data_IF_031138676346
#
_entry.id   IF_031138676346
#
_cell.length_a   1.000
_cell.length_b   1.000
_cell.length_c   1.000
_cell.angle_alpha   90.00
_cell.angle_beta   90.00
_cell.angle_gamma   90.00
#
_symmetry.space_group_name_H-M   'P 1'
#
loop_
_entity.id
_entity.type
_entity.pdbx_description
1 polymer ?
#
# COMPACT_ATOMS: atom_id res chain seq x y z
N UNK A 1 -8.40 -17.07 -32.92
CA UNK A 1 -8.58 -17.31 -31.45
C UNK A 1 -9.60 -19.00 -31.73
N UNK A 2 -8.67 -20.44 -31.04
CA UNK A 2 -9.34 -21.36 -31.19
C UNK A 2 -10.36 -21.31 -29.65
N UNK A 3 -11.54 -21.60 -29.83
CA UNK A 3 -12.36 -21.86 -28.33
C UNK A 3 -11.91 -23.06 -27.86
N UNK A 4 -10.97 -23.34 -27.17
CA UNK A 4 -10.34 -24.36 -26.32
C UNK A 4 -11.34 -24.94 -25.47
N UNK A 5 -12.14 -26.02 -25.62
CA UNK A 5 -13.25 -26.50 -24.46
C UNK A 5 -12.53 -26.91 -23.52
N UNK A 6 -13.32 -26.27 -22.20
CA UNK A 6 -12.85 -26.14 -20.45
C UNK A 6 -13.12 -27.33 -20.23
N UNK A 7 -14.10 -28.46 -21.00
CA UNK A 7 -14.22 -29.35 -20.51
C UNK A 7 -13.42 -30.20 -21.50
N UNK A 8 -11.97 -30.25 -21.77
CA UNK A 8 -10.72 -31.63 -22.26
C UNK A 8 -10.21 -31.73 -21.33
N UNK A 9 -10.01 -33.05 -21.40
CA UNK A 9 -8.89 -34.21 -20.55
C UNK A 9 -7.85 -33.45 -20.62
N UNK A 10 -7.50 -32.46 -21.76
CA UNK A 10 -5.91 -32.12 -21.84
C UNK A 10 -5.82 -30.74 -21.06
N UNK A 11 -4.62 -30.80 -20.69
CA UNK A 11 -4.21 -29.58 -19.85
C UNK A 11 -3.94 -28.38 -20.62
N UNK A 12 -4.65 -27.47 -20.37
CA UNK A 12 -4.72 -26.16 -21.15
C UNK A 12 -3.41 -25.59 -20.55
N UNK A 13 -2.91 -24.92 -21.62
CA UNK A 13 -1.42 -23.99 -21.19
C UNK A 13 -2.00 -22.67 -21.15
N UNK A 14 -1.75 -21.98 -19.75
CA UNK A 14 -1.92 -20.57 -19.83
C UNK A 14 -0.45 -20.14 -19.46
N UNK A 15 -0.39 -18.66 -20.22
CA UNK A 15 0.79 -17.93 -19.61
C UNK A 15 1.28 -17.67 -17.75
N UNK A 16 2.32 -18.20 -17.61
CA UNK A 16 2.72 -18.00 -16.21
C UNK A 16 2.23 -16.28 -15.62
N UNK A 17 1.25 -16.36 -14.58
CA UNK A 17 0.78 -14.92 -14.44
C UNK A 17 2.51 -14.13 -12.99
N UNK A 18 2.56 -12.65 -13.36
CA UNK A 18 3.34 -11.97 -12.69
C UNK A 18 2.30 -11.22 -11.86
N UNK A 19 2.35 -11.16 -10.57
CA UNK A 19 1.62 -10.13 -9.86
C UNK A 19 2.63 -9.10 -9.03
N UNK A 20 2.22 -7.81 -9.69
CA UNK A 20 3.21 -6.77 -9.68
C UNK A 20 2.13 -5.55 -8.89
N UNK A 21 2.21 -5.00 -7.63
CA UNK A 21 1.40 -3.91 -6.75
C UNK A 21 2.66 -2.96 -7.16
N UNK A 22 2.25 -1.57 -7.37
CA UNK A 22 2.24 -0.43 -7.12
C UNK A 22 2.38 0.23 -6.34
N UNK A 23 2.84 0.45 -5.06
CA UNK A 23 3.21 1.16 -3.90
C UNK A 23 3.39 2.65 -4.59
N UNK A 24 2.52 3.43 -4.12
CA UNK A 24 2.28 5.17 -4.08
C UNK A 24 1.49 5.33 -2.87
N UNK A 25 1.97 4.57 -1.84
CA UNK A 25 1.59 5.53 -0.10
C UNK A 25 2.40 6.73 0.20
N UNK A 26 2.84 6.66 1.42
CA UNK A 26 3.51 8.32 2.04
C UNK A 26 4.08 7.28 2.82
N UNK A 27 3.87 6.27 3.73
CA UNK A 27 5.11 5.38 4.48
C UNK A 27 6.26 5.75 3.56
N UNK A 28 7.26 5.10 4.53
CA UNK A 28 8.81 4.68 4.14
C UNK A 28 8.64 3.69 3.57
N UNK A 29 9.22 3.24 2.31
CA UNK A 29 9.06 2.11 1.29
C UNK A 29 10.17 1.80 0.60
N UNK A 30 10.68 0.62 0.25
CA UNK A 30 11.97 0.38 -0.31
C UNK A 30 11.33 0.32 -2.06
N UNK A 31 12.40 0.86 -3.00
CA UNK A 31 12.23 0.95 -4.41
C UNK A 31 11.77 -0.09 -4.99
N UNK A 32 11.89 -1.43 -4.16
CA UNK A 32 11.49 -2.91 -4.74
C UNK A 32 11.64 -3.98 -3.31
N UNK A 33 10.11 -4.58 -3.45
CA UNK A 33 10.01 -5.52 -2.49
C UNK A 33 9.12 -6.63 -2.54
N UNK A 34 9.69 -8.02 -2.17
CA UNK A 34 8.71 -8.95 -3.23
C UNK A 34 8.47 -9.75 -1.45
N UNK A 35 7.24 -10.29 -1.52
CA UNK A 35 6.17 -10.51 -0.51
C UNK A 35 5.82 -12.23 -0.75
N UNK A 36 5.75 -13.33 -0.22
CA UNK A 36 5.59 -14.54 -0.14
C UNK A 36 4.29 -14.31 0.98
N UNK A 37 3.00 -15.59 -0.03
CA UNK A 37 2.50 -15.86 0.94
C UNK A 37 2.44 -16.99 2.09
N UNK A 38 3.22 -17.66 1.81
CA UNK A 38 3.93 -18.76 2.67
C UNK A 38 4.00 -17.51 4.17
N UNK A 39 4.62 -16.82 3.93
CA UNK A 39 5.04 -15.66 5.31
C UNK A 39 4.08 -15.58 5.76
N UNK A 40 3.11 -15.36 5.44
CA UNK A 40 1.24 -15.36 6.48
C UNK A 40 0.81 -16.53 6.87
N UNK A 41 1.92 -17.83 6.71
CA UNK A 41 0.49 -19.00 7.09
C UNK A 41 1.34 -19.28 9.03
N UNK A 42 0.43 -19.78 9.32
CA UNK A 42 0.48 -19.69 11.27
C UNK A 42 -0.17 -21.20 11.18
N UNK A 43 0.74 -22.65 11.60
CA UNK A 43 1.84 -22.47 11.58
C UNK A 43 2.84 -22.49 10.19
N UNK A 44 4.13 -22.09 10.23
CA UNK A 44 4.97 -22.16 9.19
C UNK A 44 4.82 -23.30 8.41
N UNK A 45 4.75 -23.17 7.35
CA UNK A 45 4.90 -24.84 6.17
C UNK A 45 5.87 -24.72 5.34
N UNK A 46 7.00 -25.31 5.25
CA UNK A 46 8.12 -25.52 4.58
C UNK A 46 7.74 -25.62 2.78
N UNK A 47 6.93 -26.42 2.72
CA UNK A 47 6.19 -27.04 1.83
C UNK A 47 4.70 -26.21 1.36
N UNK A 48 4.51 -25.47 0.99
CA UNK A 48 2.81 -24.71 0.83
C UNK A 48 2.29 -25.43 -0.20
N UNK A 49 1.73 -26.41 -0.09
CA UNK A 49 0.80 -26.52 -1.69
C UNK A 49 -0.03 -25.32 -2.47
N UNK A 50 -0.02 -24.16 -2.16
CA UNK A 50 -0.16 -23.03 -3.13
C UNK A 50 1.04 -22.05 -2.31
N UNK A 51 1.84 -21.33 -3.40
CA UNK A 51 2.47 -20.31 -2.93
C UNK A 51 2.41 -19.42 -3.72
N UNK A 52 1.85 -18.03 -3.58
CA UNK A 52 1.87 -16.73 -4.43
C UNK A 52 3.13 -15.36 -3.95
N UNK A 53 3.59 -15.16 -5.33
CA UNK A 53 5.15 -14.34 -4.79
C UNK A 53 4.62 -12.83 -5.59
N UNK A 54 4.86 -11.87 -5.01
CA UNK A 54 4.46 -10.51 -5.02
C UNK A 54 5.53 -9.35 -5.27
N UNK A 55 5.86 -8.81 -6.54
CA UNK A 55 6.25 -8.07 -6.46
C UNK A 55 5.90 -6.46 -6.32
N UNK A 56 6.37 -5.87 -5.17
CA UNK A 56 5.48 -4.62 -4.64
C UNK A 56 6.82 -3.16 -5.41
N UNK A 57 6.48 -2.51 -6.39
CA UNK A 57 7.46 -1.08 -6.92
C UNK A 57 6.81 0.07 -6.68
N UNK A 58 7.67 0.87 -5.66
CA UNK A 58 7.59 2.45 -5.31
C UNK A 58 7.58 2.81 -6.56
N UNK A 59 6.20 3.39 -6.64
CA UNK A 59 6.46 4.94 -8.07
C UNK A 59 6.65 6.08 -7.78
N UNK A 60 6.39 6.38 -6.07
CA UNK A 60 6.26 7.56 -5.60
C UNK A 60 7.41 8.44 -6.40
N UNK A 61 7.48 9.77 -6.50
CA UNK A 61 8.30 10.65 -7.31
C UNK A 61 9.71 10.31 -6.97
N UNK A 62 10.84 10.67 -7.28
CA UNK A 62 11.73 10.40 -7.05
C UNK A 62 12.45 9.01 -6.62
N UNK A 63 11.63 7.86 -6.60
CA UNK A 63 12.11 6.26 -6.29
C UNK A 63 11.83 5.59 -7.55
N UNK A 64 12.82 4.88 -7.14
CA UNK A 64 12.53 3.67 -8.38
C UNK A 64 13.68 4.23 -10.18
N UNK A 65 14.47 4.72 -9.96
CA UNK A 65 15.00 5.87 -11.34
C UNK A 65 15.06 4.36 -12.43
N UNK A 66 14.93 3.45 -12.21
CA UNK A 66 15.17 2.78 -13.16
C UNK A 66 13.77 2.21 -13.98
N UNK A 67 12.72 1.85 -13.52
CA UNK A 67 11.29 2.25 -13.92
C UNK A 67 11.33 3.27 -14.64
N UNK A 68 11.26 4.57 -13.39
CA UNK A 68 11.13 5.86 -14.52
C UNK A 68 11.39 6.00 -15.40
N UNK A 69 12.81 5.65 -15.98
CA UNK A 69 13.20 6.28 -17.19
C UNK A 69 12.81 5.28 -18.12
N UNK A 70 12.22 4.04 -17.99
CA UNK A 70 11.01 3.12 -19.22
C UNK A 70 9.71 3.66 -19.74
N UNK A 71 9.50 4.20 -18.53
CA UNK A 71 8.13 4.45 -18.43
C UNK A 71 7.27 5.87 -18.04
N UNK A 72 7.42 6.37 -19.31
CA UNK A 72 6.94 7.86 -19.05
C UNK A 72 5.51 7.98 -18.69
N UNK A 73 4.76 7.01 -18.53
CA UNK A 73 3.20 7.00 -17.81
C UNK A 73 3.55 6.80 -16.54
N UNK A 74 4.17 6.01 -15.61
CA UNK A 74 4.47 6.12 -14.35
C UNK A 74 5.04 6.91 -13.92
N UNK A 75 5.77 7.79 -14.56
CA UNK A 75 6.88 9.02 -14.27
C UNK A 75 5.92 10.17 -14.21
N UNK A 76 5.34 10.26 -15.36
CA UNK A 76 3.97 11.74 -15.14
C UNK A 76 3.17 11.48 -14.08
N UNK A 77 2.32 10.40 -13.84
CA UNK A 77 1.64 9.85 -12.75
C UNK A 77 3.01 10.16 -11.55
N UNK A 78 3.36 9.90 -10.91
CA UNK A 78 4.34 10.22 -9.99
C UNK A 78 4.27 11.44 -9.91
N UNK A 79 4.64 12.30 -10.48
CA UNK A 79 4.88 14.06 -11.02
C UNK A 79 3.65 14.56 -10.35
N UNK A 80 2.05 14.16 -11.29
CA UNK A 80 1.17 14.42 -11.03
C UNK A 80 0.89 14.47 -9.28
N UNK A 81 0.87 13.24 -8.61
CA UNK A 81 0.73 12.74 -7.17
C UNK A 81 1.35 13.54 -6.05
N UNK A 82 2.73 13.46 -6.56
CA UNK A 82 3.43 14.56 -5.64
C UNK A 82 3.32 16.04 -5.60
N UNK A 83 2.62 16.79 -7.16
CA UNK A 83 1.95 17.71 -6.94
C UNK A 83 0.61 17.89 -6.24
N UNK A 84 -0.69 17.21 -6.13
CA UNK A 84 -1.39 17.22 -5.65
C UNK A 84 -0.66 17.18 -3.82
N UNK A 85 -0.07 16.24 -3.38
CA UNK A 85 -0.03 16.16 -2.24
C UNK A 85 0.93 17.63 -1.47
N UNK A 86 1.80 18.16 -3.01
CA UNK A 86 2.26 19.34 -2.27
C UNK A 86 1.31 20.19 -2.06
N UNK A 87 -0.02 20.50 -2.96
CA UNK A 87 -0.74 21.20 -2.93
C UNK A 87 -1.44 21.33 -1.23
N UNK A 88 -1.92 19.92 -1.47
CA UNK A 88 -2.97 19.66 -0.10
C UNK A 88 -2.12 20.14 1.30
N UNK A 89 -0.76 19.92 1.19
CA UNK A 89 -0.11 20.84 2.38
C UNK A 89 -0.31 22.03 2.70
N UNK A 90 -0.16 22.97 1.26
CA UNK A 90 0.04 24.43 1.26
C UNK A 90 -1.79 25.22 1.50
N UNK A 91 -2.38 24.34 0.58
CA UNK A 91 -3.88 25.11 0.35
C UNK A 91 -4.38 24.36 1.65
N UNK A 92 -4.74 23.54 2.17
CA UNK A 92 -5.84 22.15 2.85
C UNK A 92 -7.11 21.87 2.19
N UNK A 93 -6.67 22.26 1.23
CA UNK A 93 -8.13 21.76 0.49
C UNK A 93 -7.78 20.90 -0.35
N UNK A 94 -8.30 19.99 -0.88
CA UNK A 94 -8.21 18.76 -1.48
C UNK A 94 -8.82 19.06 -2.80
N UNK A 95 -10.01 19.66 -2.58
CA UNK A 95 -10.54 19.88 -3.91
C UNK A 95 -9.50 21.06 -4.83
N UNK A 96 -9.17 22.14 -4.25
CA UNK A 96 -8.32 23.00 -4.60
C UNK A 96 -7.04 23.04 -4.86
N UNK A 97 -5.94 21.93 -4.22
CA UNK A 97 -4.89 21.11 -4.39
C UNK A 97 -4.87 20.06 -5.48
N UNK A 98 -5.86 19.08 -6.04
CA UNK A 98 -6.32 18.56 -6.84
C UNK A 98 -6.54 19.26 -8.20
N UNK A 99 -7.43 20.16 -8.49
CA UNK A 99 -7.23 20.96 -9.30
C UNK A 99 -6.20 21.70 -9.64
N UNK A 100 -5.72 22.32 -9.21
CA UNK A 100 -4.69 23.18 -9.12
C UNK A 100 -3.09 22.24 -9.74
N UNK A 101 -3.33 21.39 -9.31
CA UNK A 101 -2.19 20.10 -10.01
C UNK A 101 -2.75 19.64 -11.57
N UNK A 102 -3.76 19.71 -11.46
CA UNK A 102 -4.17 18.76 -12.96
C UNK A 102 -4.24 20.14 -13.97
N UNK A 103 -4.01 21.65 -13.69
CA UNK A 103 -3.62 23.08 -13.92
C UNK A 103 -2.86 22.80 -14.40
N UNK A 104 -1.69 22.66 -13.65
CA UNK A 104 -0.25 22.77 -13.35
C UNK A 104 0.60 21.78 -14.61
N UNK A 105 -0.10 20.45 -14.10
CA UNK A 105 0.41 19.25 -15.22
C UNK A 105 -0.24 19.52 -16.45
N UNK A 106 -1.31 20.15 -16.98
CA UNK A 106 -1.73 20.18 -18.31
C UNK A 106 -0.55 21.22 -18.83
N UNK A 107 -0.57 22.36 -17.85
CA UNK A 107 0.42 23.71 -18.33
C UNK A 107 2.19 22.60 -19.07
N UNK A 108 2.53 22.09 -18.17
CA UNK A 108 3.77 21.85 -18.08
C UNK A 108 4.18 20.21 -18.98
N UNK A 109 2.44 19.99 -19.87
CA UNK A 109 2.74 18.82 -20.51
C UNK A 109 2.92 17.55 -20.14
N UNK A 110 2.20 17.66 -18.42
CA UNK A 110 3.11 16.32 -18.12
C UNK A 110 1.42 15.15 -17.82
N UNK A 111 0.91 14.34 -18.70
CA UNK A 111 0.15 13.61 -18.84
C UNK A 111 -0.99 14.28 -19.68
N UNK A 112 -0.67 15.71 -20.29
CA UNK A 112 -1.67 16.66 -20.42
C UNK A 112 -2.56 16.45 -21.42
N UNK A 113 -2.48 15.37 -22.53
CA UNK A 113 -3.68 15.05 -23.32
C UNK A 113 -4.71 13.82 -22.67
N UNK A 114 -4.49 13.25 -21.67
CA UNK A 114 -5.47 12.62 -20.77
C UNK A 114 -6.15 13.28 -19.53
N UNK A 115 -5.14 13.93 -18.68
CA UNK A 115 -5.63 15.20 -18.20
C UNK A 115 -6.53 16.14 -19.06
N UNK A 116 -6.37 16.64 -19.97
CA UNK A 116 -7.39 17.36 -20.75
C UNK A 116 -8.73 16.55 -21.20
N UNK A 117 -8.29 15.28 -21.63
CA UNK A 117 -9.59 14.77 -22.15
C UNK A 117 -10.46 14.34 -20.40
N UNK A 118 -9.99 13.43 -19.46
CA UNK A 118 -10.62 13.45 -18.30
C UNK A 118 -10.63 13.73 -17.16
N UNK A 119 -10.53 15.07 -17.47
CA UNK A 119 -10.55 16.07 -16.10
C UNK A 119 -11.15 15.93 -14.70
N UNK A 120 -12.73 15.75 -15.39
CA UNK A 120 -13.94 15.92 -14.03
C UNK A 120 -13.74 14.17 -13.47
N UNK A 121 -13.48 13.28 -14.47
CA UNK A 121 -13.09 11.89 -13.92
C UNK A 121 -12.07 11.68 -12.97
N UNK A 122 -10.87 12.39 -13.43
CA UNK A 122 -9.73 12.17 -12.65
C UNK A 122 -9.29 13.03 -11.56
N UNK A 123 -10.40 13.98 -11.20
CA UNK A 123 -10.31 15.09 -10.29
C UNK A 123 -11.36 14.10 -8.96
N UNK A 124 -12.15 13.58 -9.52
CA UNK A 124 -13.20 13.04 -8.51
C UNK A 124 -12.67 12.14 -8.04
N UNK A 125 -11.81 10.85 -8.82
CA UNK A 125 -11.46 9.60 -8.42
C UNK A 125 -9.70 9.70 -7.70
N UNK A 126 -9.38 11.38 -8.11
CA UNK A 126 -7.91 11.87 -6.85
C UNK A 126 -8.24 11.87 -5.89
N UNK A 127 -9.97 12.69 -5.56
CA UNK A 127 -10.30 13.25 -4.09
C UNK A 127 -10.71 11.89 -3.45
N UNK A 128 -11.16 10.60 -4.15
CA UNK A 128 -11.73 9.61 -3.79
C UNK A 128 -10.90 8.65 -2.99
N UNK A 129 -9.52 8.23 -4.09
CA UNK A 129 -8.37 7.64 -3.39
C UNK A 129 -7.64 8.16 -2.17
N UNK A 130 -7.78 9.94 -2.46
CA UNK A 130 -6.99 10.42 -1.48
C UNK A 130 -7.65 10.20 -0.04
N UNK A 131 -9.06 10.70 0.13
CA UNK A 131 -9.80 10.41 1.29
C UNK A 131 -10.14 9.12 1.96
N UNK A 132 -10.00 8.13 0.76
CA UNK A 132 -9.88 6.59 1.13
C UNK A 132 -8.15 6.30 2.18
N UNK A 133 -7.11 6.92 1.55
CA UNK A 133 -5.77 6.77 1.99
C UNK A 133 -5.83 6.92 2.85
N UNK A 134 -6.14 8.48 3.54
CA UNK A 134 -6.70 9.09 4.40
C UNK A 134 -7.49 8.30 6.07
N UNK A 135 -8.61 7.90 5.55
CA UNK A 135 -9.34 7.06 6.47
C UNK A 135 -8.74 5.72 6.90
N UNK A 136 -7.94 5.19 6.14
CA UNK A 136 -7.17 4.01 6.17
C UNK A 136 -5.74 3.97 6.83
N UNK A 137 -5.15 4.92 6.96
CA UNK A 137 -4.46 5.65 7.81
C UNK A 137 -4.81 5.67 9.14
N UNK A 138 -6.01 6.54 9.43
CA UNK A 138 -6.40 6.59 10.59
C UNK A 138 -6.69 5.26 11.39
N UNK A 139 -7.54 4.32 10.33
CA UNK A 139 -7.48 3.30 11.28
C UNK A 139 -6.23 2.36 11.62
N UNK A 140 -5.29 2.36 11.01
CA UNK A 140 -4.45 1.93 11.02
C UNK A 140 -3.79 2.59 12.22
N UNK A 141 -3.51 3.63 12.11
CA UNK A 141 -3.23 4.21 13.67
C UNK A 141 -3.77 4.15 14.73
N UNK A 142 -5.10 4.07 14.70
CA UNK A 142 -6.19 3.80 16.17
C UNK A 142 -5.45 2.13 16.71
N UNK A 143 -5.59 1.56 15.35
CA UNK A 143 -5.43 -0.09 15.66
C UNK A 143 -4.28 0.04 16.33
N UNK A 144 -3.14 0.40 16.09
CA UNK A 144 -1.80 0.99 16.20
C UNK A 144 -1.84 0.67 18.04
N UNK A 145 -2.38 2.19 18.24
CA UNK A 145 -2.42 2.48 19.79
C UNK A 145 -3.84 1.92 20.69
N UNK A 146 -4.69 0.97 19.98
CA UNK A 146 -5.33 -0.06 20.71
C UNK A 146 -4.42 -1.10 21.14
N UNK A 147 -3.61 -1.56 19.89
CA UNK A 147 -2.86 -3.05 20.16
C UNK A 147 -1.49 -2.49 21.44
N UNK A 148 -1.40 -1.08 21.52
CA UNK A 148 -0.14 -0.81 22.36
C UNK A 148 -0.91 -1.07 23.61
N UNK A 149 -1.76 -0.57 24.01
CA UNK A 149 -2.42 -0.12 25.49
C UNK A 149 -3.28 -1.11 25.33
N UNK A 150 -3.56 -2.24 24.87
CA UNK A 150 -3.84 -4.30 25.21
C UNK A 150 -2.46 -4.22 26.01
N UNK A 151 -1.66 -4.41 25.12
CA UNK A 151 -0.17 -4.85 25.38
C UNK A 151 0.81 -4.65 27.22
N UNK A 152 0.37 -3.15 27.34
CA UNK A 152 0.22 -2.52 28.13
C UNK A 152 0.16 -2.83 29.50
N UNK A 153 -1.43 -2.98 29.25
CA UNK A 153 -2.18 -3.43 30.26
C UNK A 153 -2.69 -5.07 30.81
N UNK A 154 -1.69 -6.44 29.43
CA UNK A 154 -1.30 -7.15 29.58
C UNK A 154 -0.25 -7.30 30.40
N UNK A 155 1.20 -6.98 29.69
CA UNK A 155 2.03 -6.41 30.35
C UNK A 155 1.93 -6.43 32.11
N UNK A 156 1.40 -5.33 32.52
CA UNK A 156 1.00 -5.23 33.94
C UNK A 156 0.59 -6.00 34.56
N UNK A 157 -0.67 -6.64 34.10
CA UNK A 157 -1.22 -7.96 34.75
C UNK A 157 -0.45 -8.81 35.04
N UNK A 158 0.17 -9.42 34.20
CA UNK A 158 1.56 -10.34 34.26
C UNK A 158 2.65 -10.05 35.23
N UNK A 159 2.89 -8.59 35.57
CA UNK A 159 3.74 -8.38 36.61
C UNK A 159 3.20 -8.59 37.50
N UNK A 160 2.26 -8.13 37.92
CA UNK A 160 1.25 -8.35 39.16
C UNK A 160 1.18 -9.74 39.48
N UNK A 161 0.71 -10.27 38.67
CA UNK A 161 0.43 -11.98 39.31
C UNK A 161 1.78 -12.76 39.47
N UNK A 162 3.41 -12.36 38.79
CA UNK A 162 4.30 -12.98 38.67
C UNK A 162 5.13 -12.46 40.20
N UNK A 163 4.77 -11.01 40.28
CA UNK A 163 5.21 -10.41 41.62
C UNK A 163 4.56 -11.07 42.55
N UNK A 164 3.50 -11.39 43.06
CA UNK A 164 2.40 -11.83 44.08
C UNK A 164 3.14 -13.04 43.85
N UNK A 165 3.44 -14.44 42.75
CA UNK A 165 3.53 -15.62 42.97
C UNK A 165 4.94 -15.29 43.97
N UNK A 166 5.89 -14.90 43.49
CA UNK A 166 7.55 -14.69 44.06
C UNK A 166 7.18 -14.07 45.06
N UNK A 167 6.49 -13.14 45.82
CA UNK A 167 6.47 -12.93 47.29
C UNK A 167 5.33 -13.75 48.13
N UNK A 168 5.09 -14.85 47.89
CA UNK A 168 4.30 -16.17 48.47
C UNK A 168 5.38 -16.92 48.61
N UNK A 169 6.39 -17.32 47.64
CA UNK A 169 7.51 -18.26 48.02
C UNK A 169 8.14 -17.95 48.91
N UNK A 170 8.83 -16.68 48.90
CA UNK A 170 9.45 -16.11 49.85
C UNK A 170 9.16 -15.73 51.31
N UNK A 171 7.53 -16.20 51.51
CA UNK A 171 7.46 -16.00 52.78
C UNK A 171 7.11 -17.44 53.82
N UNK A 172 7.33 -18.44 52.41
CA UNK A 172 7.23 -19.87 53.04
C UNK A 172 8.24 -20.57 53.04
N UNK A 173 9.59 -20.11 53.15
CA UNK A 173 11.12 -20.20 53.05
C UNK A 173 11.79 -19.63 54.86
#
# INVERSE_FOLDING_TARGET
METQSLYSSAIQKVPAPNFIVFYNGQDEFADKSEYRLSEAFEPRVDNPALELRVTVLNINYGRNAGLMKQSRTLREYAQYVALVRRYKTELGSLDEAVNRAVDECIRNGVLADFLRRNRAEVVMMSIFEYNQEEEERKLRAAERQAGYDSGVEHGIRQGIEQGMAQGMELKYT
#
